data_IF_080868015883
#
_entry.id   IF_080868015883
#
_cell.length_a   1.000
_cell.length_b   1.000
_cell.length_c   1.000
_cell.angle_alpha   90.00
_cell.angle_beta   90.00
_cell.angle_gamma   90.00
#
_symmetry.space_group_name_H-M   'P 1'
#
loop_
_entity.id
_entity.type
_entity.pdbx_description
1 polymer ?
#
# COMPACT_ATOMS: atom_id res chain seq x y z
N UNK A 1 -11.58 -1.04 -7.40
CA UNK A 1 -11.86 -0.02 -5.88
C UNK A 1 -10.39 -0.90 -5.93
N UNK A 2 -9.52 0.87 -5.45
CA UNK A 2 -8.08 0.62 -4.21
C UNK A 2 -8.74 1.15 -3.40
N UNK A 3 -7.96 0.26 -2.39
CA UNK A 3 -7.65 0.47 -0.92
C UNK A 3 -6.47 -0.15 -0.12
N UNK A 4 -6.31 0.31 1.12
CA UNK A 4 -5.34 0.07 1.99
C UNK A 4 -5.63 -0.30 3.14
N UNK A 5 -4.52 -1.57 3.63
CA UNK A 5 -4.72 -2.16 4.91
C UNK A 5 -3.65 -2.39 6.01
N UNK A 6 -3.74 -1.56 6.93
CA UNK A 6 -2.16 -1.69 7.80
C UNK A 6 -2.18 -3.24 8.53
N UNK A 7 -1.05 -3.66 8.22
CA UNK A 7 -0.79 -5.35 8.52
C UNK A 7 0.52 -4.97 9.96
N UNK A 8 0.02 -5.51 10.93
CA UNK A 8 1.13 -5.40 12.47
C UNK A 8 2.44 -5.70 11.72
N UNK A 9 3.23 -5.79 12.28
CA UNK A 9 4.22 -5.94 12.61
C UNK A 9 5.45 -5.86 13.79
N UNK A 10 6.19 -6.71 13.98
CA UNK A 10 7.54 -5.87 14.81
C UNK A 10 8.22 -5.21 14.41
N UNK A 11 8.56 -3.88 15.44
CA UNK A 11 9.46 -2.99 15.10
C UNK A 11 10.66 -3.44 14.37
N UNK A 12 10.93 -2.73 13.12
CA UNK A 12 11.82 -3.26 12.24
C UNK A 12 13.21 -2.37 12.94
N UNK A 13 14.29 -3.10 12.97
CA UNK A 13 15.96 -2.37 13.33
C UNK A 13 16.43 -1.40 12.73
N UNK A 14 16.20 -0.16 13.74
CA UNK A 14 16.73 0.84 13.46
C UNK A 14 16.02 1.62 11.97
N UNK A 15 14.58 1.06 12.42
CA UNK A 15 13.63 2.44 11.37
C UNK A 15 13.13 3.42 11.93
N UNK A 16 13.43 3.84 13.27
CA UNK A 16 12.68 4.91 13.97
C UNK A 16 11.08 5.04 14.21
N UNK A 17 10.41 5.87 13.56
CA UNK A 17 9.28 5.51 13.59
C UNK A 17 8.58 5.45 12.18
N UNK A 18 9.04 5.08 11.38
CA UNK A 18 8.75 5.51 9.86
C UNK A 18 7.18 4.10 9.53
N UNK A 19 7.69 2.81 10.09
CA UNK A 19 6.28 1.71 9.96
C UNK A 19 5.50 2.57 11.35
N UNK A 20 5.27 3.44 12.49
CA UNK A 20 4.88 3.84 13.43
C UNK A 20 3.61 4.28 12.84
N UNK A 21 2.46 3.82 13.01
CA UNK A 21 1.62 4.29 12.61
C UNK A 21 0.32 5.33 13.38
N UNK A 22 -0.73 6.27 13.63
CA UNK A 22 -1.67 6.66 14.21
C UNK A 22 -2.30 6.06 15.12
N UNK A 23 -2.58 4.42 14.95
CA UNK A 23 -3.29 3.78 15.66
C UNK A 23 -2.36 2.88 16.87
N UNK A 24 -1.25 3.95 17.01
CA UNK A 24 0.04 3.31 17.77
C UNK A 24 0.83 1.68 18.15
N UNK A 25 0.97 1.51 16.73
CA UNK A 25 1.72 0.56 16.62
C UNK A 25 2.40 0.07 15.56
N UNK A 26 3.26 -0.54 15.46
CA UNK A 26 4.25 -0.63 13.90
C UNK A 26 3.21 -1.68 13.09
N UNK A 27 3.52 -0.63 11.61
CA UNK A 27 2.27 -1.85 10.32
C UNK A 27 3.18 -1.02 9.27
N UNK A 28 3.35 -2.48 8.27
CA UNK A 28 3.14 -1.88 6.63
C UNK A 28 1.82 -1.22 5.82
N UNK A 29 1.78 -0.97 5.03
CA UNK A 29 0.56 -0.77 4.12
C UNK A 29 0.41 -2.42 3.38
N UNK A 30 -0.15 -2.97 3.07
CA UNK A 30 -1.01 -3.92 1.86
C UNK A 30 -1.99 -3.16 1.03
N UNK A 31 -2.04 -2.49 -0.22
CA UNK A 31 -2.69 -1.97 -0.97
C UNK A 31 -3.45 -2.78 -1.90
N UNK A 32 -4.34 -3.15 -1.97
CA UNK A 32 -4.73 -3.77 -3.00
C UNK A 32 -5.85 -3.13 -4.35
N UNK A 33 -5.58 -3.15 -5.42
CA UNK A 33 -6.90 -2.52 -6.57
C UNK A 33 -7.58 -4.11 -7.19
N UNK A 34 -8.95 -3.85 -7.04
CA UNK A 34 -9.66 -4.70 -6.78
C UNK A 34 -10.57 -5.00 -8.39
N UNK A 35 -10.94 -6.04 -9.16
CA UNK A 35 -12.14 -5.53 -9.82
C UNK A 35 -13.76 -5.80 -9.61
N UNK A 36 -14.46 -5.51 -10.21
CA UNK A 36 -15.79 -5.81 -9.54
C UNK A 36 -16.14 -7.00 -9.31
N UNK A 37 -15.21 -8.33 -9.88
CA UNK A 37 -15.44 -9.61 -9.60
C UNK A 37 -14.93 -9.91 -8.12
N UNK A 38 -14.31 -9.08 -7.05
CA UNK A 38 -13.96 -8.90 -6.26
C UNK A 38 -12.62 -9.89 -6.54
N UNK A 39 -12.10 -10.06 -7.89
CA UNK A 39 -10.48 -10.07 -8.00
C UNK A 39 -8.98 -9.20 -7.79
N UNK A 40 -8.19 -9.81 -6.81
CA UNK A 40 -7.04 -8.74 -6.91
C UNK A 40 -6.41 -8.65 -8.37
N UNK A 41 -6.45 -7.34 -8.78
CA UNK A 41 -5.82 -6.96 -10.31
C UNK A 41 -4.45 -6.84 -9.70
N UNK A 42 -3.96 -6.21 -8.67
CA UNK A 42 -2.63 -5.61 -8.47
C UNK A 42 -2.71 -6.25 -6.53
N UNK A 43 -1.23 -6.12 -5.80
CA UNK A 43 -1.33 -6.51 -4.47
C UNK A 43 -0.01 -5.66 -4.32
N UNK A 44 0.19 -4.25 -3.85
CA UNK A 44 1.43 -3.51 -3.37
C UNK A 44 1.56 -3.89 -1.84
N UNK A 45 2.78 -4.67 -1.52
CA UNK A 45 2.86 -4.80 -0.13
C UNK A 45 4.02 -3.79 0.48
N UNK A 46 4.12 -3.39 2.09
CA UNK A 46 5.48 -2.66 2.09
C UNK A 46 5.55 -1.64 2.60
N UNK A 47 4.18 -0.86 2.01
CA UNK A 47 3.94 0.94 2.22
C UNK A 47 4.45 1.10 3.60
N UNK A 48 4.93 2.08 4.27
CA UNK A 48 5.00 2.51 5.69
C UNK A 48 3.85 3.01 6.17
N UNK A 49 3.79 2.30 7.46
CA UNK A 49 3.03 2.66 8.50
C UNK A 49 2.27 3.73 8.60
N UNK A 50 3.15 5.22 8.24
CA UNK A 50 2.41 6.03 8.67
C UNK A 50 2.09 6.87 7.51
N UNK A 51 2.25 6.21 6.18
CA UNK A 51 1.85 7.04 5.07
C UNK A 51 0.25 6.98 5.27
N UNK A 52 -0.32 7.52 4.17
CA UNK A 52 -1.85 7.34 3.78
C UNK A 52 -2.67 6.64 3.00
N UNK A 53 -3.21 6.32 2.12
CA UNK A 53 -3.72 5.68 0.78
C UNK A 53 -3.12 6.35 -0.39
N UNK A 54 -3.56 7.62 -0.51
CA UNK A 54 -3.66 8.50 -1.43
C UNK A 54 -1.58 8.61 -1.67
N UNK A 55 -0.47 8.54 -0.27
CA UNK A 55 0.54 8.74 -0.22
C UNK A 55 1.48 7.27 -0.50
N UNK A 56 0.34 6.18 -0.09
CA UNK A 56 1.17 4.44 -0.72
C UNK A 56 0.89 4.67 -2.32
N UNK A 57 -0.39 4.99 -2.64
CA UNK A 57 -0.77 5.03 -3.84
C UNK A 57 0.38 5.84 -5.42
N UNK A 58 0.99 7.00 -4.20
CA UNK A 58 1.52 7.70 -5.25
C UNK A 58 3.18 7.12 -5.68
N UNK A 59 3.40 6.57 -4.13
CA UNK A 59 4.83 5.60 -4.15
C UNK A 59 4.51 4.71 -5.26
N UNK A 60 3.92 3.96 -5.15
CA UNK A 60 4.06 2.48 -5.94
C UNK A 60 4.09 2.11 -7.14
N UNK A 61 4.54 1.13 -7.45
CA UNK A 61 4.27 0.40 -9.17
C UNK A 61 2.73 0.53 -9.61
N UNK A 62 2.39 0.48 -8.97
CA UNK A 62 0.60 0.54 -10.10
C UNK A 62 0.86 1.61 -10.56
N UNK A 63 0.89 3.23 -9.45
CA UNK A 63 0.87 4.54 -10.01
C UNK A 63 1.83 4.30 -11.16
N UNK A 64 3.36 4.19 -11.17
CA UNK A 64 4.06 4.36 -12.42
C UNK A 64 3.73 3.49 -14.00
N UNK A 65 2.86 2.34 -13.60
CA UNK A 65 2.19 1.70 -14.26
C UNK A 65 1.05 1.98 -15.24
N UNK A 66 0.08 2.99 -14.60
CA UNK A 66 -0.79 3.74 -15.32
C UNK A 66 -0.35 4.96 -15.67
N UNK A 67 0.50 5.64 -15.48
CA UNK A 67 1.57 6.90 -15.98
C UNK A 67 1.93 6.35 -17.27
N UNK A 68 2.26 4.96 -17.46
CA UNK A 68 3.16 4.63 -18.63
C UNK A 68 2.21 3.71 -19.55
N UNK A 69 0.58 3.85 -18.95
CA UNK A 69 -0.68 3.13 -20.02
C UNK A 69 0.18 1.84 -19.97
N UNK A 70 1.11 0.94 -19.05
CA UNK A 70 1.10 -0.37 -19.14
C UNK A 70 0.15 -1.02 -18.42
N UNK A 71 -0.48 -0.28 -18.09
CA UNK A 71 -2.02 -1.46 -17.50
C UNK A 71 -3.64 -1.02 -18.03
N UNK A 72 -3.83 -2.63 -19.10
CA UNK A 72 -4.97 -2.11 -19.35
C UNK A 72 -5.99 -2.70 -18.13
N UNK A 73 -6.91 -1.58 -18.01
CA UNK A 73 -8.08 -2.25 -16.67
C UNK A 73 -9.33 -2.94 -17.72
N UNK A 74 -9.81 -4.04 -17.21
CA UNK A 74 -11.03 -4.41 -17.84
C UNK A 74 -12.35 -3.73 -17.46
#
# INVERSE_FOLDING_TARGET
>A
CLDGKHVRIQCPANSGSVFYNYKQHFSVVLQALVDANYKYIVVGVGGYGKQSDGGTFLASDLFSFIEKEYIQFP
#
